data_IF_543752007244
#
_entry.id   IF_543752007244
#
_cell.length_a   1.000
_cell.length_b   1.000
_cell.length_c   1.000
_cell.angle_alpha   90.00
_cell.angle_beta   90.00
_cell.angle_gamma   90.00
#
_symmetry.space_group_name_H-M   'P 1'
#
loop_
_entity.id
_entity.type
_entity.pdbx_description
1 polymer ?
#
# COMPACT_ATOMS: atom_id res chain seq x y z
N UNK A 1 36.02 18.74 -15.69
CA UNK A 1 35.38 17.86 -15.69
C UNK A 1 34.51 17.38 -14.00
N UNK A 2 34.78 17.99 -13.15
CA UNK A 2 34.57 17.58 -11.88
C UNK A 2 32.88 18.18 -11.51
N UNK A 3 33.06 19.28 -11.93
CA UNK A 3 31.48 20.44 -11.34
C UNK A 3 30.34 19.76 -12.51
N UNK A 4 30.53 18.92 -12.92
CA UNK A 4 29.51 18.49 -14.09
C UNK A 4 28.97 16.82 -13.72
N UNK A 5 30.49 16.14 -12.85
CA UNK A 5 29.88 15.32 -12.24
C UNK A 5 28.61 15.48 -11.16
N UNK A 6 29.44 16.39 -9.93
CA UNK A 6 28.64 16.93 -8.78
C UNK A 6 27.30 16.93 -9.10
N UNK A 7 27.19 18.20 -10.35
CA UNK A 7 25.61 18.55 -10.62
C UNK A 7 24.88 17.62 -11.22
N UNK A 8 25.44 15.99 -11.78
CA UNK A 8 24.73 14.90 -12.14
C UNK A 8 24.12 14.23 -10.76
N UNK A 9 24.91 14.12 -9.65
CA UNK A 9 25.01 13.59 -8.88
C UNK A 9 23.71 14.14 -7.54
N UNK A 10 23.55 15.33 -7.93
CA UNK A 10 22.98 16.19 -7.13
C UNK A 10 21.79 16.20 -8.17
N UNK A 11 21.72 16.23 -9.43
CA UNK A 11 20.19 15.88 -9.95
C UNK A 11 19.75 14.56 -9.44
N UNK A 12 20.25 13.09 -9.30
CA UNK A 12 19.55 11.68 -9.08
C UNK A 12 19.58 12.33 -7.19
N UNK A 13 20.07 12.42 -6.75
CA UNK A 13 19.24 12.71 -5.57
C UNK A 13 18.35 13.39 -5.41
N UNK A 14 18.01 14.60 -6.31
CA UNK A 14 16.84 15.50 -6.26
C UNK A 14 15.15 14.59 -6.87
N UNK A 15 15.50 13.59 -8.06
CA UNK A 15 15.10 13.02 -8.52
C UNK A 15 14.29 11.92 -7.54
N UNK A 16 15.30 11.26 -6.60
CA UNK A 16 14.41 10.29 -5.59
C UNK A 16 13.92 10.97 -4.68
N UNK A 17 14.55 11.99 -4.10
CA UNK A 17 13.69 12.37 -3.15
C UNK A 17 12.08 13.02 -3.32
N UNK A 18 11.87 13.15 -4.70
CA UNK A 18 10.88 13.69 -5.38
C UNK A 18 9.83 12.03 -5.47
N UNK A 19 10.23 10.88 -5.95
CA UNK A 19 9.46 10.05 -5.79
C UNK A 19 9.52 9.55 -4.27
N UNK A 20 9.78 9.86 -3.69
CA UNK A 20 9.93 8.96 -2.73
C UNK A 20 8.46 9.90 -1.85
N UNK A 21 8.47 11.46 -1.74
CA UNK A 21 7.41 12.09 -1.62
C UNK A 21 6.05 11.92 -2.01
N UNK A 22 5.93 12.05 -3.73
CA UNK A 22 5.38 11.23 -4.11
C UNK A 22 4.27 9.95 -4.25
N UNK A 23 5.07 9.12 -3.66
CA UNK A 23 4.32 7.49 -3.00
C UNK A 23 4.10 8.09 -1.66
N UNK A 24 4.74 8.77 -0.78
CA UNK A 24 3.84 9.09 0.39
C UNK A 24 2.83 9.91 0.28
N UNK A 25 2.33 10.59 0.11
CA UNK A 25 1.53 11.52 -0.45
C UNK A 25 0.18 11.10 -1.06
N UNK A 26 0.67 10.01 -2.16
CA UNK A 26 -0.41 8.89 -3.03
C UNK A 26 -0.84 8.30 -1.58
N UNK A 27 0.30 7.52 -0.89
CA UNK A 27 -0.31 6.82 0.15
C UNK A 27 -1.29 6.95 1.44
N UNK A 28 -0.89 8.37 1.59
CA UNK A 28 -1.92 8.97 3.02
C UNK A 28 -3.26 9.34 2.41
N UNK A 29 -3.37 9.89 0.81
CA UNK A 29 -4.71 9.84 0.27
C UNK A 29 -5.07 8.88 0.43
N UNK A 30 -4.85 7.55 -0.44
CA UNK A 30 -5.87 6.50 -0.21
C UNK A 30 -6.14 5.97 1.12
N UNK A 31 -4.95 6.20 2.27
CA UNK A 31 -5.31 5.86 3.43
C UNK A 31 -6.65 6.42 3.97
N UNK A 32 -6.61 7.66 3.96
CA UNK A 32 -7.67 9.04 4.57
C UNK A 32 -9.12 8.77 3.79
N UNK A 33 -8.77 8.26 2.51
CA UNK A 33 -10.33 7.50 2.06
C UNK A 33 -10.84 6.55 3.07
N UNK A 34 -10.03 5.58 2.87
CA UNK A 34 -10.21 4.46 3.80
C UNK A 34 -10.68 4.61 5.28
N UNK A 35 -10.09 5.58 5.84
CA UNK A 35 -10.47 5.99 7.52
C UNK A 35 -11.50 6.89 7.08
N UNK A 36 -11.85 7.46 6.67
CA UNK A 36 -13.07 8.58 6.44
C UNK A 36 -14.31 7.62 6.04
N UNK A 37 -13.86 6.70 5.48
CA UNK A 37 -15.66 6.22 5.41
C UNK A 37 -16.13 4.99 6.57
N UNK A 38 -14.95 4.83 6.99
CA UNK A 38 -15.15 3.76 8.34
C UNK A 38 -15.36 4.69 9.80
N UNK A 39 -15.24 5.72 9.44
CA UNK A 39 -15.37 6.85 10.55
C UNK A 39 -16.96 7.59 9.99
N UNK A 40 -17.58 7.14 9.37
CA UNK A 40 -18.43 7.56 8.67
C UNK A 40 -19.43 6.52 9.13
N UNK A 41 -20.44 7.33 10.25
CA UNK A 41 -21.56 5.95 10.56
C UNK A 41 -22.48 6.06 9.80
N UNK A 42 -22.69 6.76 8.75
CA UNK A 42 -24.22 6.47 7.81
C UNK A 42 -23.97 5.60 6.83
N UNK A 43 -22.54 5.04 6.53
CA UNK A 43 -22.37 4.79 5.27
C UNK A 43 -22.35 3.12 5.63
N UNK A 44 -23.16 2.69 5.28
CA UNK A 44 -23.27 1.08 5.45
C UNK A 44 -21.94 -0.13 5.11
N UNK A 45 -21.69 -0.91 5.93
CA UNK A 45 -20.75 -1.45 5.83
C UNK A 45 -20.30 -2.28 4.43
N UNK A 46 -21.40 -2.82 3.57
CA UNK A 46 -21.09 -3.64 2.45
C UNK A 46 -20.31 -1.99 1.72
N UNK A 47 -20.54 -0.70 1.52
CA UNK A 47 -19.71 0.57 0.88
C UNK A 47 -18.42 0.46 1.28
N UNK A 48 -18.53 0.41 2.45
CA UNK A 48 -16.94 0.47 2.97
C UNK A 48 -16.22 -0.52 2.76
N UNK A 49 -17.07 -1.91 2.66
CA UNK A 49 -15.72 -3.11 2.02
C UNK A 49 -15.33 -2.86 0.75
N UNK A 50 -16.51 -2.08 0.08
CA UNK A 50 -16.20 -1.59 -1.36
C UNK A 50 -15.18 -1.03 -1.68
N UNK A 51 -15.08 -0.34 -1.32
CA UNK A 51 -14.27 1.59 -1.24
C UNK A 51 -13.09 0.55 -0.83
N UNK A 52 -12.71 -0.77 0.06
CA UNK A 52 -11.36 -1.04 0.34
C UNK A 52 -11.33 -2.30 -0.83
N UNK A 53 -11.71 -2.71 -1.27
CA UNK A 53 -12.02 -3.93 -2.47
C UNK A 53 -11.26 -3.13 -3.66
N UNK A 54 -12.10 -2.14 -3.55
CA UNK A 54 -11.76 -1.35 -5.23
C UNK A 54 -10.52 -0.55 -4.77
N UNK A 55 -9.51 0.05 -3.71
CA UNK A 55 -8.78 0.11 -3.60
C UNK A 55 -7.44 -1.03 -3.90
N UNK A 56 -7.60 -1.86 -3.39
CA UNK A 56 -6.84 -3.16 -3.67
C UNK A 56 -6.82 -3.53 -4.79
N UNK A 57 -7.79 -3.79 -5.56
CA UNK A 57 -7.99 -4.04 -6.94
C UNK A 57 -7.41 -3.03 -8.14
N UNK A 58 -7.20 -1.62 -7.30
CA UNK A 58 -7.05 -0.38 -8.59
C UNK A 58 -5.42 -0.18 -8.43
N UNK A 59 -4.69 -0.03 -6.83
CA UNK A 59 -3.80 -0.04 -6.81
C UNK A 59 -2.71 -1.03 -6.22
N UNK A 60 -2.84 -2.09 -5.79
CA UNK A 60 -2.19 -3.61 -5.42
C UNK A 60 -1.55 -3.80 -6.45
N UNK A 61 -0.49 -4.28 -6.40
CA UNK A 61 0.15 -4.81 -7.10
C UNK A 61 0.11 -6.76 -6.75
N UNK A 62 -0.91 -7.18 -6.83
CA UNK A 62 -1.73 -8.19 -6.44
C UNK A 62 -0.83 -9.31 -7.14
N UNK A 63 -0.65 -9.42 -8.59
CA UNK A 63 0.41 -10.58 -9.25
C UNK A 63 1.23 -11.20 -7.98
N UNK A 64 2.51 -9.80 -8.48
CA UNK A 64 3.76 -9.78 -7.84
C UNK A 64 3.56 -10.31 -6.33
N UNK A 65 2.78 -9.76 -5.56
CA UNK A 65 2.31 -10.66 -3.64
C UNK A 65 1.96 -12.00 -4.08
N UNK A 66 0.38 -12.04 -4.70
CA UNK A 66 0.25 -13.62 -4.68
C UNK A 66 1.15 -14.32 -5.26
N UNK A 67 2.14 -13.92 -6.41
CA UNK A 67 2.87 -15.00 -6.56
C UNK A 67 4.13 -15.51 -5.81
N UNK A 68 4.43 -14.37 -5.14
CA UNK A 68 5.31 -14.57 -3.81
C UNK A 68 4.94 -15.06 -2.33
N UNK A 69 3.86 -15.26 -2.07
CA UNK A 69 3.19 -16.13 -1.20
C UNK A 69 2.60 -17.07 -1.59
N UNK A 70 2.39 -17.89 -3.11
CA UNK A 70 1.69 -19.12 -3.34
C UNK A 70 3.57 -19.44 -3.60
N UNK A 71 4.36 -18.93 -3.94
CA UNK A 71 5.64 -19.60 -3.69
C UNK A 71 6.00 -20.36 -4.77
N UNK A 72 6.60 -21.79 -4.12
CA UNK A 72 6.86 -22.71 -5.18
C UNK A 72 5.44 -23.67 -6.21
N UNK A 73 4.67 -23.41 -5.83
CA UNK A 73 3.48 -23.90 -5.80
C UNK A 73 2.93 -22.81 -7.58
N UNK A 74 3.49 -21.91 -7.66
CA UNK A 74 3.10 -20.69 -8.51
C UNK A 74 3.65 -21.36 -9.94
N UNK A 75 5.03 -22.45 -9.97
CA UNK A 75 5.56 -22.61 -11.14
C UNK A 75 4.57 -23.50 -11.89
N UNK A 76 4.06 -24.82 -10.70
CA UNK A 76 3.47 -25.15 -11.39
C UNK A 76 1.78 -25.27 -12.38
N UNK A 77 0.98 -24.37 -11.57
CA UNK A 77 0.25 -23.49 -11.56
C UNK A 77 -0.04 -23.93 -12.94
N UNK A 78 -1.41 -23.99 -13.82
CA UNK A 78 -1.89 -23.36 -15.09
C UNK A 78 -2.55 -21.80 -14.91
N UNK A 79 -2.34 -20.95 -16.05
CA UNK A 79 -3.02 -19.71 -16.16
C UNK A 79 -4.21 -19.52 -15.37
N UNK A 80 -5.03 -20.32 -15.65
CA UNK A 80 -6.55 -20.57 -14.90
C UNK A 80 -6.39 -20.14 -13.21
N UNK A 81 -5.71 -21.01 -12.99
CA UNK A 81 -5.41 -21.33 -11.61
C UNK A 81 -4.88 -20.15 -11.05
N UNK A 82 -3.37 -19.81 -11.56
CA UNK A 82 -2.84 -18.57 -11.43
C UNK A 82 -4.07 -17.16 -11.52
N UNK A 83 -4.77 -17.06 -12.14
CA UNK A 83 -5.99 -15.69 -12.52
C UNK A 83 -6.95 -15.76 -11.27
N UNK A 84 -7.76 -17.26 -11.00
CA UNK A 84 -7.99 -17.27 -9.94
C UNK A 84 -7.78 -16.93 -8.34
N UNK A 85 -6.43 -17.85 -8.22
CA UNK A 85 -5.93 -17.17 -7.10
C UNK A 85 -5.50 -16.12 -6.71
N UNK A 86 -5.03 -15.31 -7.86
CA UNK A 86 -4.85 -13.44 -7.41
C UNK A 86 -6.66 -12.87 -7.33
N UNK A 87 -7.48 -13.44 -8.19
CA UNK A 87 -8.57 -13.20 -7.20
C UNK A 87 -8.50 -13.24 -6.34
N UNK A 88 -9.09 -14.26 -5.61
CA UNK A 88 -8.95 -14.99 -4.57
C UNK A 88 -8.19 -14.24 -3.67
N UNK A 89 -6.98 -14.29 -3.94
CA UNK A 89 -6.21 -13.38 -3.15
C UNK A 89 -6.26 -11.90 -2.61
N UNK A 90 -6.93 -10.85 -3.43
CA UNK A 90 -7.31 -9.82 -3.29
C UNK A 90 -8.20 -9.73 -2.48
N UNK A 91 -9.07 -10.62 -2.59
CA UNK A 91 -10.53 -10.43 -1.74
C UNK A 91 -10.92 -10.63 -0.07
N UNK A 92 -9.80 -12.33 -0.42
CA UNK A 92 -9.07 -12.32 1.02
C UNK A 92 -8.43 -11.05 1.49
N UNK A 93 -7.58 -10.33 0.88
CA UNK A 93 -6.76 -9.25 1.51
C UNK A 93 -7.68 -8.00 2.04
N UNK A 94 -9.10 -7.75 0.75
CA UNK A 94 -9.83 -6.65 1.50
C UNK A 94 -10.74 -7.34 2.55
N UNK A 95 -10.84 -8.42 2.86
CA UNK A 95 -11.74 -8.84 3.81
C UNK A 95 -11.36 -8.89 5.17
N UNK A 96 -9.83 -9.38 5.26
CA UNK A 96 -9.24 -8.84 6.06
C UNK A 96 -8.29 -7.38 6.45
N UNK A 97 -8.64 -6.72 6.02
CA UNK A 97 -8.34 -4.82 5.87
C UNK A 97 -9.76 -4.57 6.45
N UNK A 98 -10.39 -4.71 5.86
CA UNK A 98 -11.99 -4.57 5.90
C UNK A 98 -12.57 -4.88 7.76
N UNK A 99 -12.01 -6.50 8.44
CA UNK A 99 -12.13 -6.88 9.38
C UNK A 99 -11.47 -5.99 10.75
N UNK A 100 -10.39 -5.89 10.47
CA UNK A 100 -9.55 -5.25 11.09
C UNK A 100 -9.52 -3.49 11.17
N UNK A 101 -10.30 -2.95 9.87
CA UNK A 101 -10.77 -1.30 9.93
C UNK A 101 -12.34 -1.28 10.67
N UNK A 102 -13.27 -2.55 10.76
CA UNK A 102 -14.16 -2.70 11.80
C UNK A 102 -13.98 -2.22 13.17
N UNK A 103 -13.09 -2.63 13.77
CA UNK A 103 -12.67 -2.10 15.01
C UNK A 103 -12.23 -0.70 15.50
N UNK A 104 -12.04 0.40 13.94
CA UNK A 104 -11.73 1.57 14.11
C UNK A 104 -12.06 2.52 14.51
N UNK A 105 -11.79 3.42 15.68
CA UNK A 105 -12.38 4.22 16.48
C UNK A 105 -11.89 5.74 16.61
N UNK A 106 -10.54 5.49 17.00
CA UNK A 106 -10.28 7.51 17.33
C UNK A 106 -8.57 7.10 17.19
N UNK A 107 -8.17 5.67 16.29
CA UNK A 107 -6.57 5.56 16.28
C UNK A 107 -6.00 6.52 15.43
N UNK A 108 -5.35 7.43 15.18
CA UNK A 108 -4.57 8.37 14.14
C UNK A 108 -2.98 7.24 13.74
N UNK A 109 -2.57 7.75 12.55
CA UNK A 109 -1.68 7.37 12.13
C UNK A 109 -0.79 8.03 11.40
N UNK A 110 0.58 7.79 11.18
CA UNK A 110 1.44 8.94 10.76
C UNK A 110 2.27 8.35 9.91
N UNK A 111 2.79 8.76 8.71
CA UNK A 111 3.98 8.41 7.44
C UNK A 111 4.73 9.38 7.63
N UNK A 112 5.83 8.52 8.80
CA UNK A 112 7.34 8.91 8.93
C UNK A 112 8.18 9.15 7.86
N UNK A 113 8.83 7.88 7.51
CA UNK A 113 9.73 8.37 6.36
C UNK A 113 9.26 7.79 5.26
N UNK A 114 9.85 7.95 4.08
CA UNK A 114 9.92 7.42 2.83
C UNK A 114 11.15 7.29 2.15
N UNK A 115 11.37 6.03 1.54
CA UNK A 115 12.88 6.16 0.94
C UNK A 115 12.49 5.45 -0.46
N UNK A 116 13.49 6.12 -1.57
CA UNK A 116 13.61 5.16 -2.61
C UNK A 116 14.72 4.12 -2.93
N UNK A 117 14.39 2.96 -3.11
CA UNK A 117 15.27 1.34 -3.37
C UNK A 117 15.33 1.85 -5.12
N UNK A 118 16.27 2.18 -5.39
CA UNK A 118 16.99 2.96 -6.69
C UNK A 118 17.41 0.79 -7.52
N UNK A 119 17.67 0.07 -6.74
CA UNK A 119 17.84 -1.29 -6.69
C UNK A 119 16.70 -2.49 -7.40
N UNK A 120 15.89 -1.62 -6.59
CA UNK A 120 14.48 -3.12 -6.92
C UNK A 120 13.26 -1.62 -7.48
N UNK A 121 13.96 -0.19 -7.62
CA UNK A 121 12.86 0.52 -8.30
C UNK A 121 11.20 0.51 -7.02
N UNK A 122 11.72 0.38 -6.10
CA UNK A 122 10.43 0.76 -5.32
C UNK A 122 10.62 1.60 -4.03
N UNK A 123 9.47 2.59 -3.71
CA UNK A 123 9.44 3.06 -2.53
C UNK A 123 8.83 2.54 -1.28
N UNK A 124 9.57 2.60 -0.59
CA UNK A 124 9.51 2.17 1.17
C UNK A 124 8.46 3.25 2.22
N UNK A 125 7.57 3.57 2.42
CA UNK A 125 7.15 4.40 3.47
C UNK A 125 6.78 3.77 4.80
N UNK A 126 7.36 4.19 5.90
CA UNK A 126 7.29 3.78 7.33
C UNK A 126 5.80 4.72 7.82
N UNK A 127 4.74 4.01 8.38
CA UNK A 127 3.35 3.72 8.76
C UNK A 127 3.39 3.73 10.31
N UNK A 128 3.19 4.87 11.47
CA UNK A 128 2.91 4.46 12.74
C UNK A 128 1.62 4.80 13.11
N UNK A 129 0.83 3.77 13.86
CA UNK A 129 -0.61 3.70 14.19
C UNK A 129 -0.69 4.19 15.97
N UNK A 130 -1.10 5.03 16.16
CA UNK A 130 -1.05 5.57 17.33
C UNK A 130 -2.80 5.36 18.08
N UNK A 131 -2.89 4.62 18.96
CA UNK A 131 -3.82 4.77 20.04
C UNK A 131 -3.97 4.69 21.48
N UNK A 132 -5.08 5.46 22.13
CA UNK A 132 -4.59 5.71 23.28
C UNK A 132 -4.27 4.92 24.42
N UNK A 133 -4.36 3.36 23.82
CA UNK A 133 -3.66 2.54 24.57
C UNK A 133 -2.06 2.07 24.76
N UNK A 134 -1.58 3.07 23.34
CA UNK A 134 0.02 3.31 23.35
C UNK A 134 0.25 2.90 21.37
N UNK A 135 1.41 3.55 21.48
CA UNK A 135 1.97 2.97 19.54
C UNK A 135 1.37 1.14 19.18
N UNK A 136 1.25 0.72 18.03
CA UNK A 136 1.13 -0.56 18.06
C UNK A 136 2.39 -0.70 16.77
#
# INVERSE_FOLDING_TARGET
MHRIKILFVFLILISSSVKANEAKDWLNKEIDIIISAYQNNNLPNENKFLMVENTINNNFAGTGIAKFVAGKSWNGASKEVKKEYIKLFKRHLALNISSMMQGYSDQEYQLTNSSYDEKNKVTLVDMEIFSDTGSI
#
